data_IF_670627313425
#
_entry.id   IF_670627313425
#
_cell.length_a   1.000
_cell.length_b   1.000
_cell.length_c   1.000
_cell.angle_alpha   90.00
_cell.angle_beta   90.00
_cell.angle_gamma   90.00
#
_symmetry.space_group_name_H-M   'P 1'
#
loop_
_entity.id
_entity.type
_entity.pdbx_description
1 polymer ?
#
# COMPACT_ATOMS: atom_id res chain seq x y z
N UNK A 1 -14.82 -6.52 19.45
CA UNK A 1 -14.27 -6.17 18.09
C UNK A 1 -13.25 -6.96 17.34
N UNK A 2 -12.89 -7.39 16.25
CA UNK A 2 -12.59 -8.72 15.96
C UNK A 2 -11.02 -9.25 16.24
N UNK A 3 -10.62 -8.62 16.58
CA UNK A 3 -9.38 -9.24 17.69
C UNK A 3 -9.42 -9.46 18.62
N UNK A 4 -9.48 -9.26 19.80
CA UNK A 4 -10.56 -9.66 21.12
C UNK A 4 -11.35 -10.93 20.43
N UNK A 5 -12.23 -11.31 19.82
CA UNK A 5 -13.41 -12.48 19.27
C UNK A 5 -12.11 -13.77 18.56
N UNK A 6 -10.95 -13.57 17.68
CA UNK A 6 -9.78 -13.80 17.21
C UNK A 6 -9.05 -14.74 18.03
N UNK A 7 -8.79 -13.87 19.49
CA UNK A 7 -7.99 -13.83 20.19
C UNK A 7 -6.30 -13.74 19.81
N UNK A 8 -6.04 -12.74 19.44
CA UNK A 8 -4.99 -12.29 18.22
C UNK A 8 -4.41 -10.75 18.45
N UNK A 9 -3.46 -10.79 18.68
CA UNK A 9 -3.06 -9.25 18.62
C UNK A 9 -3.15 -8.46 17.56
N UNK A 10 -3.29 -6.99 18.36
CA UNK A 10 -3.82 -5.75 17.50
C UNK A 10 -2.71 -5.43 16.35
N UNK A 11 -1.51 -6.19 16.02
CA UNK A 11 -0.84 -6.32 15.04
C UNK A 11 -0.04 -7.70 14.70
N UNK A 12 -0.61 -8.39 13.36
CA UNK A 12 0.36 -9.53 13.09
C UNK A 12 1.28 -9.41 12.38
N UNK A 13 2.32 -9.39 13.16
CA UNK A 13 3.81 -9.73 12.63
C UNK A 13 3.52 -11.13 11.76
N UNK A 14 4.04 -10.54 10.31
CA UNK A 14 3.94 -11.57 9.15
C UNK A 14 5.58 -12.13 8.98
N UNK A 15 6.71 -11.72 9.86
CA UNK A 15 7.94 -11.78 9.62
C UNK A 15 8.87 -10.63 8.72
N UNK A 16 9.83 -10.99 8.29
CA UNK A 16 11.16 -10.13 7.40
C UNK A 16 10.66 -9.07 6.46
N UNK A 17 11.49 -8.49 5.88
CA UNK A 17 11.69 -7.89 4.42
C UNK A 17 10.82 -8.54 3.55
N UNK A 18 11.43 -10.09 3.11
CA UNK A 18 11.04 -10.99 2.42
C UNK A 18 9.65 -11.55 2.68
N UNK A 19 8.89 -11.29 3.70
CA UNK A 19 7.65 -12.25 3.95
C UNK A 19 6.80 -11.03 3.47
N UNK A 20 7.05 -9.86 3.46
CA UNK A 20 5.78 -9.07 1.95
C UNK A 20 5.17 -9.46 1.33
N UNK A 21 6.01 -10.71 0.53
CA UNK A 21 5.50 -11.65 -0.53
C UNK A 21 4.11 -12.45 0.10
N UNK A 22 4.21 -12.44 1.54
CA UNK A 22 2.99 -13.20 2.39
C UNK A 22 1.69 -12.53 2.48
N UNK A 23 2.40 -11.28 2.72
CA UNK A 23 1.10 -10.03 2.66
C UNK A 23 0.23 -10.13 1.16
N UNK A 24 1.37 -10.24 0.02
CA UNK A 24 0.73 -10.04 -1.34
C UNK A 24 -0.18 -11.03 -1.54
N UNK A 25 0.52 -12.48 -1.05
CA UNK A 25 -0.21 -14.02 -1.32
C UNK A 25 -2.04 -13.42 -0.51
N UNK A 26 -1.97 -13.18 0.75
CA UNK A 26 -3.02 -12.47 1.31
C UNK A 26 -3.91 -11.94 0.94
N UNK A 27 -3.32 -11.05 0.21
CA UNK A 27 -4.31 -9.85 -0.86
C UNK A 27 -4.62 -10.86 -2.10
N UNK A 28 -3.65 -11.28 -2.42
CA UNK A 28 -4.52 -12.58 -4.15
C UNK A 28 -5.51 -13.57 -3.59
N UNK A 29 -5.25 -13.78 -2.19
CA UNK A 29 -6.43 -15.13 -1.69
C UNK A 29 -7.57 -14.50 -1.44
N UNK A 30 -7.54 -12.98 -0.95
CA UNK A 30 -8.70 -12.40 -0.74
C UNK A 30 -9.39 -11.53 -2.26
N UNK A 31 -8.60 -11.05 -3.08
CA UNK A 31 -8.78 -10.63 -4.26
C UNK A 31 -9.81 -11.88 -4.94
N UNK A 32 -9.44 -12.78 -4.99
CA UNK A 32 -9.49 -14.19 -5.37
C UNK A 32 -10.89 -14.52 -4.99
N UNK A 33 -11.12 -14.52 -3.74
CA UNK A 33 -12.54 -14.97 -3.16
C UNK A 33 -13.34 -13.59 -2.89
N UNK A 34 -13.30 -12.49 -3.76
CA UNK A 34 -14.03 -11.22 -3.68
C UNK A 34 -14.32 -11.30 -5.27
N UNK A 35 -13.65 -12.04 -6.21
CA UNK A 35 -13.25 -11.63 -7.82
C UNK A 35 -13.43 -10.68 -8.16
N UNK A 36 -12.15 -9.88 -7.88
CA UNK A 36 -11.87 -8.62 -7.91
C UNK A 36 -9.98 -9.07 -8.08
N UNK A 37 -9.64 -7.57 -8.38
CA UNK A 37 -8.12 -8.00 -8.58
C UNK A 37 -7.46 -6.91 -7.55
N UNK A 38 -6.48 -6.94 -6.70
CA UNK A 38 -5.59 -6.78 -5.25
C UNK A 38 -5.96 -5.30 -5.75
N UNK A 39 -5.93 -4.82 -6.65
CA UNK A 39 -6.21 -2.97 -7.16
C UNK A 39 -7.49 -2.32 -6.62
N UNK A 40 -8.31 -3.50 -6.45
CA UNK A 40 -9.55 -3.08 -6.25
C UNK A 40 -9.74 -3.00 -4.49
N UNK A 41 -8.99 -3.98 -3.79
CA UNK A 41 -9.19 -3.89 -2.51
C UNK A 41 -8.92 -2.83 -1.21
N UNK A 42 -9.74 -2.70 -0.68
CA UNK A 42 -9.46 -1.74 0.68
C UNK A 42 -8.30 -2.02 1.48
N UNK A 43 -6.69 -1.68 0.99
CA UNK A 43 -5.93 -1.91 1.37
C UNK A 43 -4.83 -0.88 1.36
N UNK A 44 -3.82 -0.73 2.08
CA UNK A 44 -2.86 0.41 2.03
C UNK A 44 -1.46 -0.15 2.42
N UNK A 45 -0.28 -0.32 1.80
CA UNK A 45 1.30 0.18 2.01
C UNK A 45 1.59 1.00 2.36
N UNK A 46 3.19 0.79 3.54
CA UNK A 46 3.20 2.11 4.40
C UNK A 46 4.84 1.69 4.73
N UNK A 47 5.38 2.43 4.00
CA UNK A 47 7.05 2.67 4.48
C UNK A 47 7.82 4.32 5.43
N UNK A 48 7.02 4.13 6.09
CA UNK A 48 7.23 5.47 7.20
C UNK A 48 8.59 5.78 7.26
N UNK A 49 9.78 5.06 7.65
CA UNK A 49 11.05 4.95 7.57
C UNK A 49 11.93 4.61 6.38
N UNK A 50 11.48 4.55 5.56
CA UNK A 50 12.26 4.06 4.89
C UNK A 50 13.92 4.15 4.58
N UNK A 51 14.54 3.49 4.88
CA UNK A 51 16.16 3.92 4.13
C UNK A 51 16.67 3.40 2.79
N UNK A 52 16.73 1.97 2.93
CA UNK A 52 17.82 0.96 2.18
C UNK A 52 17.04 0.81 0.80
N UNK A 53 17.89 0.73 -0.16
CA UNK A 53 17.23 0.15 -1.29
C UNK A 53 16.37 -0.78 -1.72
N UNK A 54 16.99 -1.90 -0.73
CA UNK A 54 16.01 -2.84 -0.61
C UNK A 54 14.12 -2.52 -0.56
N UNK A 55 14.04 -1.32 0.44
CA UNK A 55 12.66 -0.49 0.56
C UNK A 55 11.93 -0.03 -0.53
N UNK A 56 12.85 0.29 -1.58
CA UNK A 56 12.90 0.75 -2.53
C UNK A 56 12.28 -0.24 -3.45
N UNK A 57 13.06 -1.23 -4.00
CA UNK A 57 12.40 -2.62 -5.00
C UNK A 57 11.30 -3.07 -4.05
N UNK A 58 11.31 -2.98 -2.77
CA UNK A 58 9.38 -3.34 -2.00
C UNK A 58 8.38 -2.38 -2.16
N UNK A 59 8.54 -1.42 -2.24
CA UNK A 59 7.65 0.03 -2.77
C UNK A 59 7.43 -0.38 -4.14
N UNK A 60 8.32 -0.32 -4.78
CA UNK A 60 8.16 -1.06 -6.53
C UNK A 60 7.04 -1.95 -6.63
N UNK A 61 7.31 -3.19 -6.01
CA UNK A 61 6.60 -4.26 -6.41
C UNK A 61 5.26 -4.24 -5.75
N UNK A 62 5.10 -3.55 -4.50
CA UNK A 62 3.90 -3.22 -3.97
C UNK A 62 2.79 -2.31 -4.57
N UNK A 63 3.16 -1.61 -5.34
CA UNK A 63 2.63 -0.50 -6.19
C UNK A 63 2.40 -1.17 -7.75
N UNK A 64 3.31 -1.87 -8.32
CA UNK A 64 3.28 -2.65 -9.02
C UNK A 64 1.55 -3.66 -9.00
N UNK A 65 1.49 -4.29 -7.60
CA UNK A 65 0.97 -5.38 -7.47
C UNK A 65 -0.80 -4.42 -7.27
N UNK A 66 -1.21 -3.40 -7.32
CA UNK A 66 -2.43 -2.65 -7.36
C UNK A 66 -2.22 -2.08 -5.88
N UNK A 67 -1.63 -2.04 -5.00
CA UNK A 67 -1.62 -1.44 -3.67
C UNK A 67 -0.90 0.05 -3.41
N UNK A 68 -1.80 1.01 -3.36
CA UNK A 68 -1.49 2.35 -2.82
C UNK A 68 -0.64 2.39 -1.63
N UNK A 69 0.18 2.93 -1.67
CA UNK A 69 1.89 3.00 -0.56
C UNK A 69 2.02 4.50 -0.35
N UNK A 70 2.49 4.66 0.87
CA UNK A 70 2.68 5.84 1.57
C UNK A 70 4.11 5.78 2.20
N UNK A 71 5.38 6.57 1.61
CA UNK A 71 6.29 6.57 2.21
C UNK A 71 6.50 8.14 2.92
N UNK A 72 7.14 8.14 4.07
CA UNK A 72 7.46 8.78 4.58
C UNK A 72 8.53 9.83 4.22
N UNK A 73 9.74 9.02 3.58
CA UNK A 73 10.54 9.93 3.50
C UNK A 73 10.68 10.04 1.96
N UNK A 74 11.03 11.35 1.31
CA UNK A 74 10.95 11.44 -0.16
C UNK A 74 12.18 10.78 -0.86
N UNK A 75 11.85 9.78 -1.96
CA UNK A 75 12.67 9.31 -2.71
C UNK A 75 13.39 10.08 -3.97
N UNK A 76 14.70 9.59 -4.72
CA UNK A 76 15.18 10.88 -5.46
C UNK A 76 14.72 10.91 -6.47
N UNK A 77 13.41 11.43 -6.84
CA UNK A 77 12.68 11.40 -7.93
C UNK A 77 12.55 12.33 -8.26
N UNK A 78 12.42 13.59 -7.48
CA UNK A 78 12.26 15.22 -8.15
C UNK A 78 12.87 16.10 -8.71
N UNK A 79 14.12 15.19 -9.15
CA UNK A 79 14.69 15.37 -10.54
C UNK A 79 14.41 15.61 -11.23
N UNK A 80 12.90 14.79 -12.15
CA UNK A 80 12.38 14.65 -12.98
C UNK A 80 11.00 14.75 -12.54
N UNK A 81 10.09 15.69 -13.65
CA UNK A 81 8.56 15.80 -12.82
C UNK A 81 7.81 14.81 -13.61
N UNK A 82 8.39 14.56 -14.80
CA UNK A 82 7.71 12.91 -15.36
C UNK A 82 7.84 11.88 -14.45
N UNK A 83 9.00 11.50 -13.98
CA UNK A 83 8.85 10.11 -12.82
C UNK A 83 8.59 10.49 -11.45
N UNK A 84 8.37 11.69 -10.90
CA UNK A 84 7.74 12.32 -9.84
C UNK A 84 6.29 12.12 -10.23
N UNK A 85 5.37 12.52 -11.36
CA UNK A 85 4.11 12.42 -11.43
C UNK A 85 3.56 10.96 -11.88
N UNK A 86 4.50 10.06 -12.54
CA UNK A 86 4.74 9.03 -12.94
C UNK A 86 4.39 8.29 -11.82
N UNK A 87 5.38 8.15 -10.59
CA UNK A 87 5.60 7.38 -9.63
C UNK A 87 3.73 8.18 -8.69
N UNK A 88 3.66 9.40 -8.74
CA UNK A 88 2.56 9.38 -7.36
C UNK A 88 0.94 9.44 -8.07
N UNK A 89 0.53 9.62 -9.50
CA UNK A 89 -0.32 9.77 -10.44
C UNK A 89 -0.11 8.51 -11.58
N UNK A 90 0.43 8.65 -12.48
CA UNK A 90 0.24 8.17 -13.76
C UNK A 90 -0.03 6.13 -13.80
N UNK A 91 1.34 5.64 -12.55
CA UNK A 91 1.05 4.14 -12.17
C UNK A 91 -0.01 4.04 -11.97
N UNK A 92 -1.02 4.93 -10.95
CA UNK A 92 -2.85 4.04 -10.96
C UNK A 92 -3.45 3.95 -12.56
N UNK A 93 -2.96 4.68 -13.41
CA UNK A 93 -3.91 4.25 -14.66
C UNK A 93 -3.51 3.09 -15.14
N UNK A 94 -1.91 2.60 -14.79
CA UNK A 94 -1.58 1.44 -15.64
C UNK A 94 -2.01 0.13 -14.56
N UNK A 95 -1.30 0.34 -13.25
CA UNK A 95 -1.42 -0.60 -12.01
C UNK A 95 -2.30 -0.36 -11.34
N UNK A 96 -3.28 0.35 -11.29
CA UNK A 96 -4.17 0.29 -10.27
C UNK A 96 -3.87 1.68 -9.13
N UNK A 97 -2.24 1.71 -8.19
CA UNK A 97 -1.63 2.19 -7.50
C UNK A 97 -0.71 3.13 -7.99
N UNK A 98 -0.39 4.20 -6.88
CA UNK A 98 0.61 4.79 -6.62
C UNK A 98 1.00 5.26 -5.67
N UNK A 99 2.39 5.63 -5.40
CA UNK A 99 3.30 6.17 -3.88
C UNK A 99 2.15 7.73 -3.45
N UNK A 100 1.62 7.78 -2.37
CA UNK A 100 2.00 8.91 -1.61
C UNK A 100 3.40 9.35 -1.06
N UNK A 101 3.65 10.57 -1.11
CA UNK A 101 5.32 10.95 0.08
C UNK A 101 4.45 11.85 0.82
N UNK A 102 4.67 11.46 2.33
CA UNK A 102 4.01 12.39 4.07
C UNK A 102 4.93 11.75 4.98
N UNK A 103 5.56 12.75 5.26
CA UNK A 103 6.57 12.66 6.43
C UNK A 103 6.07 13.33 7.84
N UNK A 104 4.24 13.43 7.69
CA UNK A 104 3.76 13.94 9.04
C UNK A 104 3.03 11.88 9.07
N UNK A 105 3.46 11.28 10.67
CA UNK A 105 3.04 10.43 10.69
C UNK A 105 0.80 10.67 10.53
N UNK A 106 0.69 11.62 10.90
CA UNK A 106 -0.84 11.50 11.25
C UNK A 106 -1.38 11.90 9.81
N UNK A 107 -1.00 12.33 9.33
CA UNK A 107 -1.37 13.27 8.13
C UNK A 107 -1.12 11.84 6.88
N UNK A 108 0.45 10.72 7.46
CA UNK A 108 -0.11 9.27 6.31
C UNK A 108 -0.72 8.51 6.23
N UNK A 109 -1.58 8.39 7.89
CA UNK A 109 -2.45 7.59 8.26
C UNK A 109 -3.98 8.56 7.94
N UNK A 110 -3.93 9.40 7.66
CA UNK A 110 -5.51 10.09 6.95
C UNK A 110 -5.06 9.70 5.51
N UNK A 111 -4.14 9.74 5.15
CA UNK A 111 -4.29 9.36 3.09
C UNK A 111 -4.82 7.76 3.54
N UNK A 112 -4.04 6.65 4.14
CA UNK A 112 -4.22 5.76 4.02
C UNK A 112 -5.65 5.32 4.37
N UNK A 113 -6.42 5.48 5.59
CA UNK A 113 -7.76 5.54 5.72
C UNK A 113 -8.95 6.43 4.68
N UNK A 114 -8.78 6.98 4.17
CA UNK A 114 -9.32 7.81 3.01
C UNK A 114 -9.38 6.52 1.80
N UNK A 115 -8.26 6.53 1.36
CA UNK A 115 -7.72 5.33 0.77
C UNK A 115 -8.58 4.22 1.02
N UNK A 116 -8.59 3.81 2.28
CA UNK A 116 -9.52 2.36 2.30
C UNK A 116 -10.98 2.63 2.08
N UNK A 117 -11.27 3.68 2.53
CA UNK A 117 -12.52 4.34 3.19
C UNK A 117 -13.47 4.28 1.79
N UNK A 118 -12.45 5.18 0.44
CA UNK A 118 -13.00 5.26 -0.94
C UNK A 118 -12.84 3.89 -1.95
N UNK A 119 -12.14 2.87 -1.68
CA UNK A 119 -11.78 1.64 -1.90
C UNK A 119 -13.36 0.65 -1.39
N UNK A 120 -13.33 0.59 -0.06
CA UNK A 120 -14.83 0.63 0.42
C UNK A 120 -16.01 0.64 0.17
N UNK A 121 -16.05 1.88 -0.25
CA UNK A 121 -17.15 2.65 -0.93
C UNK A 121 -17.49 2.43 -2.82
N UNK A 122 -16.65 1.94 -3.36
CA UNK A 122 -16.42 1.40 -4.62
C UNK A 122 -16.96 -0.07 -4.66
N UNK A 123 -16.22 -1.09 -3.59
CA UNK A 123 -16.78 -2.27 -3.84
C UNK A 123 -18.64 -2.30 -3.06
N UNK A 124 -18.98 -1.37 -2.52
CA UNK A 124 -20.45 -1.17 -2.13
C UNK A 124 -20.37 -1.94 -0.77
N UNK A 125 -19.25 -1.82 0.17
CA UNK A 125 -19.18 -1.99 1.28
C UNK A 125 -19.15 -0.51 2.49
#
# INVERSE_FOLDING_TARGET
GVCKALGVPPVLHMGSCVDISRILVACAAIANALEVDISDLPVAGAAPEWMSEKAVSIGAYVISSGVFTVLGTVPPVLGSPVVTELLTQGANDVVGAAFAVEPDPLKAAKLMIDHIEKKRTTLGI
#
